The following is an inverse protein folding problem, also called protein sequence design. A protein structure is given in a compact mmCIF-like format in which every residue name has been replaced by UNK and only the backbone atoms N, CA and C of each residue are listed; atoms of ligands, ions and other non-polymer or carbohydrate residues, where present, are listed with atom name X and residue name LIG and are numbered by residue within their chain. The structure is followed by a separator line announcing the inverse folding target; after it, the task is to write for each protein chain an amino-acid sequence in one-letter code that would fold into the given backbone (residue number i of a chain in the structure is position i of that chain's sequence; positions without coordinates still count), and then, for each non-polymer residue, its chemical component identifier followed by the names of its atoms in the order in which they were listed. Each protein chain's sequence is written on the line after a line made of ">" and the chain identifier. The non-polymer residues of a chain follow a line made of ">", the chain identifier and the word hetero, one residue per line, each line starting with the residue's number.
data_IF_923279795763
#
_entry.id   IF_923279795763
#
_cell.length_a   1.000
_cell.length_b   1.000
_cell.length_c   1.000
_cell.angle_alpha   90.00
_cell.angle_beta   90.00
_cell.angle_gamma   90.00
#
_symmetry.space_group_name_H-M   'P 1'
#
loop_
_entity.id
_entity.type
_entity.pdbx_description
1 polymer ?
#
# COMPACT_ATOMS: atom_id res chain seq x y z
N UNK A 1 21.26 6.07 -1.96
CA UNK A 1 21.15 6.92 -0.98
C UNK A 1 20.49 7.65 -0.67
N UNK A 2 19.18 7.45 -0.79
CA UNK A 2 17.64 7.74 -0.11
C UNK A 2 16.55 6.97 0.94
N UNK A 3 17.54 5.72 0.89
CA UNK A 3 17.25 4.90 1.74
C UNK A 3 17.70 5.39 3.03
N UNK A 4 18.67 5.60 3.28
CA UNK A 4 19.25 5.97 4.16
C UNK A 4 19.33 7.44 4.85
N UNK A 5 18.70 7.89 4.06
CA UNK A 5 17.42 9.43 4.12
C UNK A 5 16.15 9.24 4.52
N UNK A 6 15.59 8.03 4.25
CA UNK A 6 14.03 7.90 3.68
C UNK A 6 13.82 7.03 5.50
N UNK A 7 14.25 6.41 6.47
CA UNK A 7 14.97 5.32 6.94
C UNK A 7 15.08 5.80 8.35
N UNK A 8 16.13 6.98 8.04
CA UNK A 8 16.47 7.64 9.36
C UNK A 8 15.77 8.81 10.21
N UNK A 9 15.63 8.40 11.52
CA UNK A 9 14.66 9.37 12.60
C UNK A 9 15.61 10.50 12.78
N UNK A 10 17.23 10.70 12.38
CA UNK A 10 17.49 12.54 12.28
C UNK A 10 16.96 13.11 11.55
N UNK A 11 15.85 12.86 10.69
CA UNK A 11 15.76 13.86 9.48
C UNK A 11 14.08 13.81 9.72
N UNK A 12 13.61 13.98 10.44
CA UNK A 12 11.93 13.91 10.67
C UNK A 12 11.85 15.11 11.25
N UNK A 13 12.62 15.71 11.58
CA UNK A 13 12.26 16.91 11.62
C UNK A 13 11.93 18.16 10.58
N UNK A 14 12.63 17.54 9.18
CA UNK A 14 12.12 18.20 7.93
C UNK A 14 11.08 18.59 7.40
N UNK A 15 9.62 17.39 7.73
CA UNK A 15 8.35 17.52 7.40
C UNK A 15 7.66 19.11 8.41
N UNK A 16 8.45 18.78 9.44
CA UNK A 16 7.52 19.83 10.63
C UNK A 16 8.16 20.88 10.50
N UNK A 17 9.30 21.09 10.06
CA UNK A 17 9.92 22.44 9.60
C UNK A 17 9.26 23.24 8.35
N UNK A 18 8.96 22.23 7.47
CA UNK A 18 8.18 22.89 6.53
C UNK A 18 7.27 23.12 6.88
N UNK A 19 5.88 21.94 7.42
CA UNK A 19 4.88 22.47 8.22
C UNK A 19 4.91 23.93 9.12
N UNK A 20 5.73 24.34 9.83
CA UNK A 20 6.13 25.10 10.46
C UNK A 20 6.36 26.48 9.66
N UNK A 21 7.24 26.19 8.68
CA UNK A 21 7.48 27.50 7.96
C UNK A 21 6.08 27.69 7.21
N UNK A 22 5.04 27.38 6.86
CA UNK A 22 3.96 27.48 5.93
C UNK A 22 2.95 28.16 6.67
N UNK A 23 2.66 27.77 8.32
CA UNK A 23 2.23 28.47 9.55
C UNK A 23 2.42 29.53 9.51
N UNK A 24 4.21 30.07 9.74
CA UNK A 24 4.90 31.05 10.39
C UNK A 24 4.21 32.28 9.23
N UNK A 25 4.39 31.68 7.93
CA UNK A 25 4.21 32.38 6.76
C UNK A 25 2.78 33.08 7.19
N UNK A 26 1.68 32.47 7.36
CA UNK A 26 0.41 32.59 7.54
C UNK A 26 0.57 33.40 8.81
N UNK A 27 0.96 33.20 9.83
CA UNK A 27 0.42 33.85 11.20
C UNK A 27 1.30 35.50 10.61
N UNK A 28 2.04 35.46 10.37
CA UNK A 28 3.23 36.90 9.62
C UNK A 28 2.26 38.14 9.06
N UNK A 29 1.40 37.61 7.87
CA UNK A 29 0.87 37.86 6.87
C UNK A 29 -0.63 38.43 7.44
N UNK A 30 -1.03 37.19 8.61
CA UNK A 30 -2.09 37.77 9.49
C UNK A 30 -1.60 39.46 10.60
N UNK A 31 -0.82 38.81 11.05
CA UNK A 31 -0.51 39.97 11.88
C UNK A 31 -0.26 41.29 11.13
N UNK A 32 0.04 41.31 10.03
CA UNK A 32 0.35 42.37 9.15
C UNK A 32 -0.91 42.99 8.59
N UNK A 33 -1.72 42.25 8.50
CA UNK A 33 -3.05 42.51 7.52
C UNK A 33 -4.37 42.85 8.17
N UNK A 34 -4.00 42.12 9.85
CA UNK A 34 -5.54 42.04 10.65
C UNK A 34 -6.69 41.12 10.19
N UNK A 35 -7.49 41.08 11.11
CA UNK A 35 -8.81 39.71 11.40
C UNK A 35 -9.43 40.03 10.09
N UNK A 36 -10.05 41.51 9.51
CA UNK A 36 -10.59 40.72 8.10
C UNK A 36 -10.34 40.97 6.86
N UNK A 37 -9.06 40.91 7.01
CA UNK A 37 -8.12 40.70 5.92
C UNK A 37 -8.02 38.91 5.91
N UNK A 38 -7.84 38.50 7.08
CA UNK A 38 -7.33 36.98 7.11
C UNK A 38 -8.56 36.59 7.39
N UNK A 39 -9.62 37.11 7.41
CA UNK A 39 -11.34 36.22 7.26
C UNK A 39 -11.32 36.08 5.62
N UNK A 40 -11.19 37.29 4.72
CA UNK A 40 -11.22 36.87 3.72
C UNK A 40 -10.49 35.73 2.54
N UNK A 41 -9.04 35.82 3.57
CA UNK A 41 -8.20 34.89 3.02
C UNK A 41 -8.36 33.36 3.34
N UNK A 42 -9.13 33.12 4.62
CA UNK A 42 -9.90 31.86 5.06
C UNK A 42 -10.57 31.69 3.93
N UNK A 43 -11.96 32.61 3.86
CA UNK A 43 -12.69 32.17 2.61
C UNK A 43 -12.44 31.40 1.53
N UNK A 44 -11.40 31.95 1.13
CA UNK A 44 -10.69 32.24 -0.23
C UNK A 44 -9.58 30.66 -0.49
N UNK A 45 -9.42 30.23 0.96
CA UNK A 45 -8.63 29.35 0.77
C UNK A 45 -9.22 27.84 0.73
N UNK A 46 -10.48 27.97 2.02
CA UNK A 46 -11.46 27.03 2.19
C UNK A 46 -12.26 26.88 0.54
N UNK A 47 -12.80 27.56 0.23
CA UNK A 47 -13.18 27.86 -1.10
C UNK A 47 -12.29 27.18 -2.44
N UNK A 48 -11.09 28.10 -2.36
CA UNK A 48 -10.10 27.09 -3.37
C UNK A 48 -9.84 25.83 -3.10
N UNK A 49 -9.75 24.61 -1.73
CA UNK A 49 -9.65 23.59 -1.67
C UNK A 49 -10.77 22.97 -2.31
N UNK A 50 -12.19 23.44 -1.58
CA UNK A 50 -13.34 22.70 -2.17
C UNK A 50 -13.51 22.63 -4.02
N UNK A 51 -12.85 23.63 -4.38
CA UNK A 51 -13.06 23.66 -5.85
C UNK A 51 -12.12 22.89 -6.20
N UNK A 52 -10.89 22.60 -5.87
CA UNK A 52 -10.02 21.66 -5.96
C UNK A 52 -10.11 20.23 -6.01
N UNK A 53 -10.60 19.98 -4.91
CA UNK A 53 -11.59 18.55 -4.84
C UNK A 53 -12.29 17.99 -5.43
N UNK A 54 -13.15 19.46 -5.72
CA UNK A 54 -14.49 19.06 -6.80
C UNK A 54 -14.03 18.56 -8.11
N UNK A 55 -13.13 19.41 -8.95
CA UNK A 55 -12.32 19.86 -10.30
C UNK A 55 -11.40 18.05 -9.81
N UNK A 56 -10.99 18.05 -9.18
CA UNK A 56 -10.10 16.44 -9.23
C UNK A 56 -10.77 15.70 -9.58
N UNK A 57 -11.78 15.01 -9.15
CA UNK A 57 -12.67 13.80 -9.61
C UNK A 57 -13.22 13.43 -10.74
N UNK A 58 -13.75 14.52 -11.93
CA UNK A 58 -13.79 14.34 -12.85
C UNK A 58 -12.26 14.26 -13.98
N UNK A 59 -11.09 14.32 -13.66
CA UNK A 59 -9.76 14.61 -14.16
C UNK A 59 -9.16 13.23 -13.78
N UNK A 60 -9.18 12.93 -12.33
CA UNK A 60 -8.75 11.44 -12.22
C UNK A 60 -9.39 10.19 -12.13
N UNK A 61 -10.79 10.60 -12.77
CA UNK A 61 -11.75 9.79 -13.73
C UNK A 61 -11.37 9.43 -14.81
N UNK A 62 -11.04 10.41 -15.64
CA UNK A 62 -10.75 10.49 -16.88
C UNK A 62 -9.48 9.37 -17.05
N UNK A 63 -8.15 10.17 -16.24
CA UNK A 63 -7.00 9.17 -15.93
C UNK A 63 -7.05 7.40 -15.71
N UNK A 64 -7.58 7.28 -14.72
CA UNK A 64 -8.12 5.93 -14.40
C UNK A 64 -8.87 4.95 -16.00
N UNK A 65 -9.76 5.86 -16.43
CA UNK A 65 -10.68 5.20 -17.27
C UNK A 65 -9.64 5.21 -18.34
N UNK A 66 -8.66 6.07 -18.95
CA UNK A 66 -7.38 5.52 -19.73
C UNK A 66 -6.66 4.84 -19.71
N UNK A 67 -6.02 4.46 -18.27
CA UNK A 67 -5.26 3.66 -17.81
C UNK A 67 -6.18 2.08 -18.13
N UNK A 68 -7.15 1.92 -17.60
CA UNK A 68 -7.83 0.90 -17.88
C UNK A 68 -8.09 0.51 -19.69
N UNK A 69 -7.91 1.13 -20.48
CA UNK A 69 -8.28 0.86 -21.74
C UNK A 69 -6.97 1.18 -22.54
N UNK A 70 -6.02 1.47 -22.03
CA UNK A 70 -4.38 1.44 -22.42
C UNK A 70 -4.11 -0.02 -23.03
N UNK A 71 -4.00 -0.80 -23.89
CA UNK A 71 -3.33 -2.06 -24.33
C UNK A 71 -2.02 -1.83 -24.80
N UNK A 72 -1.01 -0.91 -24.15
CA UNK A 72 0.09 -0.89 -25.07
C UNK A 72 0.84 -0.30 -23.65
N UNK A 73 1.14 -0.40 -22.58
CA UNK A 73 2.20 -0.91 -22.13
C UNK A 73 3.54 -1.35 -22.44
N UNK A 74 4.48 -0.63 -22.44
CA UNK A 74 5.65 -1.59 -23.26
C UNK A 74 6.15 -2.78 -22.74
N UNK A 75 5.89 -3.55 -23.97
CA UNK A 75 6.33 -5.46 -23.61
C UNK A 75 7.65 -5.32 -23.22
N UNK A 76 8.48 -4.37 -22.71
CA UNK A 76 10.01 -4.37 -22.36
C UNK A 76 9.83 -4.36 -20.77
N UNK A 77 8.64 -4.15 -20.55
CA UNK A 77 8.48 -3.90 -18.92
C UNK A 77 7.69 -5.35 -18.24
N UNK A 78 7.35 -6.33 -18.78
CA UNK A 78 6.84 -7.31 -18.69
C UNK A 78 5.12 -7.36 -18.68
N UNK A 79 4.35 -5.65 -19.10
CA UNK A 79 3.61 -5.62 -18.92
C UNK A 79 2.78 -6.17 -19.92
N UNK A 80 2.31 -7.08 -19.87
CA UNK A 80 1.25 -7.71 -21.34
C UNK A 80 -0.20 -7.52 -21.04
N UNK A 81 -0.62 -6.43 -21.46
CA UNK A 81 -2.22 -6.13 -21.68
C UNK A 81 -2.53 -5.08 -20.54
N UNK A 82 -4.07 -4.47 -20.44
CA UNK A 82 -4.68 -3.95 -19.68
C UNK A 82 -4.35 -3.89 -18.12
N UNK A 83 -4.37 -2.46 -18.06
CA UNK A 83 -3.78 -2.16 -16.31
C UNK A 83 -5.05 -2.46 -15.45
N UNK A 84 -4.31 -3.72 -14.67
CA UNK A 84 -5.98 -3.82 -13.66
C UNK A 84 -5.39 -3.48 -12.46
N UNK A 85 -6.91 -3.23 -11.62
CA UNK A 85 -6.98 -2.49 -10.51
C UNK A 85 -6.69 -0.73 -10.79
N UNK A 86 -6.93 -0.38 -11.56
CA UNK A 86 -6.07 1.53 -11.34
C UNK A 86 -6.90 1.87 -10.12
N UNK A 87 -7.37 1.71 -9.59
CA UNK A 87 -8.79 2.41 -8.41
C UNK A 87 -7.38 2.55 -7.45
N UNK A 88 -6.58 1.49 -7.33
CA UNK A 88 -5.31 1.04 -6.20
C UNK A 88 -4.36 2.68 -6.26
N UNK A 89 -3.60 2.99 -7.02
CA UNK A 89 -3.50 4.00 -7.42
C UNK A 89 -4.15 5.75 -7.07
N UNK A 90 -5.67 5.32 -7.15
CA UNK A 90 -6.11 6.68 -7.31
C UNK A 90 -6.11 7.41 -5.79
N UNK A 91 -6.12 7.23 -4.97
CA UNK A 91 -6.09 8.26 -4.02
C UNK A 91 -4.28 8.93 -3.53
N UNK A 92 -3.75 8.21 -4.22
CA UNK A 92 -2.21 8.87 -4.54
C UNK A 92 -2.11 10.09 -5.53
N UNK A 93 -2.53 9.83 -6.50
CA UNK A 93 -2.75 10.53 -7.85
C UNK A 93 -4.09 11.68 -7.38
N UNK A 94 -5.00 11.59 -7.15
CA UNK A 94 -6.08 12.27 -6.31
C UNK A 94 -5.28 13.48 -5.06
N UNK A 95 -4.66 12.94 -4.37
CA UNK A 95 -3.62 13.98 -3.67
C UNK A 95 -3.16 15.20 -4.23
N UNK A 96 -2.17 14.38 -5.29
CA UNK A 96 -0.94 14.96 -5.78
C UNK A 96 -1.89 16.07 -7.24
N UNK A 97 -3.01 16.13 -7.71
CA UNK A 97 -3.47 16.51 -8.35
C UNK A 97 -4.47 17.73 -7.56
N UNK A 98 -4.80 17.49 -6.52
CA UNK A 98 -5.21 18.41 -5.11
C UNK A 98 -4.81 19.29 -4.71
N UNK A 99 -3.35 19.60 -4.84
CA UNK A 99 -2.20 20.10 -4.64
C UNK A 99 -1.77 21.21 -5.51
N UNK A 100 -2.00 20.32 -6.87
CA UNK A 100 -1.51 21.45 -7.78
C UNK A 100 -3.00 22.26 -8.12
N UNK A 101 -3.88 21.75 -8.57
CA UNK A 101 -5.25 22.91 -8.43
C UNK A 101 -5.76 23.63 -7.02
N UNK A 102 -5.37 23.18 -5.85
CA UNK A 102 -5.62 24.21 -5.16
C UNK A 102 -4.16 25.32 -4.51
N UNK A 103 -2.86 25.13 -5.28
CA UNK A 103 -2.26 25.74 -5.57
C UNK A 103 -2.20 26.95 -6.59
N UNK A 104 -2.91 26.44 -7.57
CA UNK A 104 -3.41 26.98 -9.35
C UNK A 104 -4.79 27.93 -8.80
N UNK A 105 -5.32 27.74 -8.12
CA UNK A 105 -6.91 28.62 -7.63
C UNK A 105 -6.34 29.31 -6.40
N UNK A 106 -5.83 29.45 -5.80
CA UNK A 106 -5.26 30.31 -5.01
C UNK A 106 -3.79 31.17 -5.28
N UNK A 107 -3.47 31.06 -5.87
CA UNK A 107 -2.74 32.06 -6.80
C UNK A 107 -3.73 33.06 -7.95
N UNK A 108 -4.80 32.28 -8.16
CA UNK A 108 -6.05 32.89 -8.81
C UNK A 108 -6.64 34.04 -8.31
N UNK A 109 -7.07 33.36 -7.29
CA UNK A 109 -7.69 33.69 -6.15
C UNK A 109 -6.91 35.06 -5.39
N UNK A 110 -5.65 35.02 -5.12
CA UNK A 110 -4.73 35.79 -4.54
C UNK A 110 -4.58 36.79 -5.64
N UNK A 111 -4.64 36.82 -6.51
CA UNK A 111 -4.77 37.67 -8.07
C UNK A 111 -5.83 38.98 -7.44
N UNK A 112 -6.90 38.07 -7.74
CA UNK A 112 -8.40 38.93 -7.13
C UNK A 112 -8.22 39.37 -6.36
N UNK A 113 -7.95 39.01 -5.49
CA UNK A 113 -8.09 39.56 -3.77
C UNK A 113 -7.17 40.77 -4.18
N UNK A 114 -5.66 40.68 -4.81
CA UNK A 114 -5.01 41.82 -4.78
C UNK A 114 -5.42 43.15 -5.75
N UNK A 115 -6.30 42.91 -6.64
CA UNK A 115 -6.85 43.68 -7.97
C UNK A 115 -8.30 44.73 -7.30
N UNK A 116 -9.08 43.53 -6.88
CA UNK A 116 -10.15 43.93 -6.06
C UNK A 116 -10.53 44.68 -4.93
N UNK A 117 -10.08 43.42 -4.17
CA UNK A 117 -10.31 43.17 -2.33
C UNK A 117 -9.56 44.12 -1.76
N UNK A 118 -8.00 44.19 -1.76
CA UNK A 118 -7.23 44.43 -0.95
C UNK A 118 -7.44 46.32 -0.45
N UNK A 119 -8.25 46.98 -1.49
CA UNK A 119 -8.28 48.23 -1.03
C UNK A 119 -9.67 48.13 -0.06
N UNK A 120 -10.55 47.72 -0.22
CA UNK A 120 -11.72 47.83 0.97
C UNK A 120 -11.34 46.54 2.05
N UNK A 121 -10.92 45.66 2.04
CA UNK A 121 -10.29 44.82 2.99
C UNK A 121 -9.33 45.72 4.30
N UNK A 122 -8.64 46.56 4.04
CA UNK A 122 -7.68 47.46 4.75
C UNK A 122 -7.68 48.72 4.97
N UNK A 123 -8.81 49.10 4.13
CA UNK A 123 -9.36 50.88 4.60
C UNK A 123 -9.79 50.97 6.09
N UNK A 124 -10.37 50.36 6.69
CA UNK A 124 -10.51 50.52 7.91
C UNK A 124 -9.44 50.30 9.02
N UNK A 125 -8.48 49.33 8.64
CA UNK A 125 -7.05 49.50 9.06
C UNK A 125 -6.29 50.23 9.22
N UNK A 126 -6.08 50.79 8.12
CA UNK A 126 -5.51 52.19 7.64
C UNK A 126 -6.37 53.29 8.41
N UNK A 127 -7.37 53.23 8.31
CA UNK A 127 -8.55 54.90 9.25
C UNK A 127 -7.63 54.50 10.62
N UNK A 128 -7.64 53.16 11.54
CA UNK A 128 -7.90 53.04 12.61
C UNK A 128 -6.48 53.33 13.30
N UNK A 129 -5.66 53.04 12.14
CA UNK A 129 -4.09 53.03 12.63
C UNK A 129 -3.57 54.70 12.58
N UNK A 130 -4.20 55.54 11.10
CA UNK A 130 -4.01 56.52 11.09
C UNK A 130 -4.44 57.77 12.63
N UNK A 131 -5.40 57.30 13.05
CA UNK A 131 -6.47 57.48 14.49
C UNK A 131 -5.33 57.59 15.73
N UNK A 132 -4.54 56.66 15.58
CA UNK A 132 -3.61 56.02 16.81
C UNK A 132 -3.92 55.08 17.46
N UNK A 133 -5.08 54.48 17.28
CA UNK A 133 -5.74 53.27 17.95
C UNK A 133 -4.80 52.16 17.91
N UNK A 134 -4.74 51.41 19.39
CA UNK A 134 -3.74 49.85 19.14
C UNK A 134 -4.87 49.45 18.62
N UNK A 135 -4.47 48.61 17.79
CA UNK A 135 -4.83 47.32 17.07
C UNK A 135 -4.49 46.11 17.27
N UNK A 136 -3.57 45.88 18.40
CA UNK A 136 -3.05 44.39 18.80
C UNK A 136 -4.50 43.43 18.67
N UNK A 137 -4.96 43.43 19.56
CA UNK A 137 -6.25 42.44 19.41
C UNK A 137 -6.92 42.14 18.00
N UNK A 138 -7.09 43.13 17.24
CA UNK A 138 -7.18 42.70 15.69
C UNK A 138 -6.17 41.97 14.98
N UNK A 139 -4.51 42.55 15.46
CA UNK A 139 -3.55 41.69 14.60
C UNK A 139 -3.15 40.27 14.87
N UNK A 140 -3.74 40.00 16.29
CA UNK A 140 -3.30 38.64 16.81
C UNK A 140 -4.41 37.74 16.21
N UNK A 141 -5.75 38.18 16.63
CA UNK A 141 -7.10 37.81 15.61
C UNK A 141 -7.03 37.36 14.49
N UNK A 142 -6.12 38.44 13.40
CA UNK A 142 -5.30 38.37 12.23
C UNK A 142 -5.17 37.10 11.83
N UNK A 143 -3.87 36.91 12.82
CA UNK A 143 -2.75 35.83 12.78
C UNK A 143 -3.53 34.68 12.92
N UNK A 144 -3.93 34.43 14.43
CA UNK A 144 -4.92 32.82 14.35
C UNK A 144 -5.52 32.66 13.27
N UNK A 145 -6.23 33.49 12.59
CA UNK A 145 -6.94 33.24 11.58
C UNK A 145 -6.51 33.10 9.69
N UNK A 146 -4.99 33.69 9.99
CA UNK A 146 -4.18 33.65 8.68
C UNK A 146 -3.40 32.13 8.72
N UNK A 147 -3.54 31.74 9.70
CA UNK A 147 -2.96 30.25 10.13
C UNK A 147 -4.01 29.39 9.83
N UNK A 148 -5.16 29.44 10.28
CA UNK A 148 -6.41 28.46 9.72
C UNK A 148 -6.57 28.73 8.47
N UNK A 149 -6.49 29.61 7.50
CA UNK A 149 -6.52 30.09 6.33
C UNK A 149 -4.95 28.75 5.59
N UNK A 150 -3.60 28.60 6.05
CA UNK A 150 -2.83 28.42 5.35
C UNK A 150 -2.91 26.51 5.87
N UNK A 151 -3.28 26.59 6.64
CA UNK A 151 -3.76 24.90 6.89
C UNK A 151 -3.85 23.92 6.09
N UNK A 152 -4.50 24.29 4.87
CA UNK A 152 -4.82 23.11 3.94
C UNK A 152 -3.34 23.02 3.05
N UNK A 153 -2.77 24.13 2.75
CA UNK A 153 -1.75 24.38 2.00
C UNK A 153 -1.03 23.43 2.71
N UNK A 154 -0.62 23.95 3.53
CA UNK A 154 0.26 23.49 4.63
C UNK A 154 0.29 22.27 4.97
N UNK A 155 -1.24 21.11 4.86
CA UNK A 155 -1.07 19.84 4.89
C UNK A 155 -0.19 19.09 3.96
N UNK A 156 -1.26 19.64 2.80
CA UNK A 156 -1.30 19.14 1.29
C UNK A 156 0.43 19.52 0.93
N UNK A 157 1.10 20.65 0.96
CA UNK A 157 2.88 19.94 0.97
C UNK A 157 3.60 19.57 1.79
N UNK A 158 3.00 19.37 2.67
CA UNK A 158 3.89 18.73 3.91
C UNK A 158 3.96 17.21 3.85
N UNK A 159 2.38 16.78 3.14
CA UNK A 159 2.47 15.16 2.88
C UNK A 159 3.62 14.93 1.62
N UNK A 160 3.96 15.93 0.91
CA UNK A 160 5.04 15.80 -0.06
C UNK A 160 6.56 15.63 0.54
N UNK A 161 6.57 15.84 1.40
CA UNK A 161 7.79 15.99 1.83
C UNK A 161 7.91 14.48 2.93
N UNK A 162 6.86 14.09 3.26
CA UNK A 162 6.65 12.56 3.77
C UNK A 162 6.91 11.77 2.95
N UNK A 163 7.64 11.81 2.14
CA UNK A 163 8.22 10.20 1.60
C UNK A 163 9.54 9.72 1.94
N UNK A 164 10.20 11.19 2.37
CA UNK A 164 11.79 11.18 2.99
C UNK A 164 11.54 10.65 4.74
N UNK A 165 10.41 10.00 5.23
CA UNK A 165 10.44 10.03 6.85
C UNK A 165 8.80 9.05 6.64
N UNK A 166 8.32 8.18 5.81
CA UNK A 166 7.16 7.77 6.51
C UNK A 166 7.03 7.26 7.10
N UNK A 167 7.71 6.84 8.44
CA UNK A 167 7.59 6.40 9.93
C UNK A 167 7.12 7.10 11.01
N UNK A 168 7.54 8.27 10.56
CA UNK A 168 7.41 9.58 11.59
C UNK A 168 6.01 9.90 12.01
N UNK A 169 5.56 10.31 13.06
CA UNK A 169 4.31 10.57 13.81
C UNK A 169 3.59 11.44 13.25
N UNK A 170 4.64 12.36 13.34
CA UNK A 170 4.21 14.26 12.37
C UNK A 170 4.11 13.87 10.78
N UNK A 171 4.06 12.88 10.40
CA UNK A 171 3.91 12.46 8.66
C UNK A 171 2.71 11.57 8.72
N UNK A 172 2.20 10.74 9.96
CA UNK A 172 1.35 9.98 9.98
C UNK A 172 0.19 10.79 10.25
N UNK A 173 0.01 11.62 11.36
CA UNK A 173 -0.51 13.12 11.94
C UNK A 173 -1.07 13.84 10.65
N UNK A 174 -0.14 14.41 9.79
CA UNK A 174 -0.68 15.16 8.35
C UNK A 174 -1.26 14.59 7.61
N UNK A 175 -1.25 12.82 7.23
CA UNK A 175 -1.74 12.20 6.29
C UNK A 175 -3.45 12.10 6.99
N UNK A 176 -3.39 12.01 7.87
CA UNK A 176 -4.90 12.01 8.78
C UNK A 176 -5.42 13.41 8.62
N UNK A 177 -4.83 14.34 8.50
CA UNK A 177 -5.19 15.57 8.65
C UNK A 177 -5.71 15.74 7.09
N UNK A 178 -4.77 14.95 5.90
CA UNK A 178 -4.84 15.46 4.37
C UNK A 178 -6.38 13.93 4.37
N UNK A 179 -6.73 13.39 4.43
CA UNK A 179 -7.56 12.17 4.46
C UNK A 179 -8.86 13.38 4.41
N UNK A 180 -8.90 13.74 5.66
CA UNK A 180 -9.99 14.71 6.32
C UNK A 180 -10.28 16.03 5.33
N UNK A 181 -9.23 17.16 5.10
CA UNK A 181 -9.05 17.87 4.32
C UNK A 181 -9.81 17.22 2.92
N UNK A 182 -9.60 16.20 2.32
CA UNK A 182 -10.04 15.46 1.22
C UNK A 182 -11.42 14.55 0.82
N UNK A 183 -12.06 14.81 2.08
CA UNK A 183 -13.32 13.79 2.18
C UNK A 183 -12.53 12.46 2.37
N UNK A 184 -11.86 11.74 2.51
CA UNK A 184 -11.25 10.10 2.41
C UNK A 184 -10.36 9.95 1.23
N UNK A 185 -10.70 10.87 -0.15
CA UNK A 185 -10.43 10.47 -1.17
C UNK A 185 -8.67 10.31 -1.59
N UNK A 186 -8.06 11.25 -0.78
CA UNK A 186 -6.42 11.19 -0.47
C UNK A 186 -6.03 10.54 -0.12
N UNK A 187 -4.99 9.82 -0.12
CA UNK A 187 -3.99 9.28 1.09
C UNK A 187 -2.69 9.88 0.83
N UNK A 188 -1.83 9.90 1.63
CA UNK A 188 -0.76 10.02 1.40
C UNK A 188 0.62 9.59 0.64
N UNK A 189 1.30 10.63 0.30
CA UNK A 189 2.44 9.80 -0.69
C UNK A 189 3.12 9.09 0.16
N UNK A 190 3.55 9.91 1.69
CA UNK A 190 4.46 8.79 2.75
C UNK A 190 3.69 7.47 2.85
N UNK A 191 2.70 7.31 2.83
CA UNK A 191 2.04 5.95 3.35
C UNK A 191 1.93 5.01 1.97
N UNK A 192 2.74 5.69 1.00
CA UNK A 192 3.45 4.54 -0.87
C UNK A 192 5.13 4.48 -0.56
N UNK A 193 5.38 5.44 0.65
CA UNK A 193 7.01 5.63 1.05
C UNK A 193 7.77 4.26 1.14
N UNK A 194 7.58 3.53 1.76
CA UNK A 194 7.93 1.73 1.94
C UNK A 194 8.07 1.24 0.78
N UNK A 195 6.72 0.94 -0.35
CA UNK A 195 6.57 0.75 -1.54
C UNK A 195 7.93 1.09 -2.28
N UNK A 196 8.35 2.16 -2.45
CA UNK A 196 8.73 3.61 -2.96
C UNK A 196 10.11 3.19 -2.55
N UNK A 197 10.89 3.08 -1.29
CA UNK A 197 11.85 2.56 -0.66
C UNK A 197 12.52 1.06 -1.06
N UNK A 198 11.27 0.17 -1.32
CA UNK A 198 11.48 -0.96 -2.04
C UNK A 198 12.25 -1.20 -3.69
N UNK A 199 11.30 -0.32 -4.09
CA UNK A 199 11.50 0.12 -5.22
C UNK A 199 12.82 0.72 -5.82
N UNK A 200 13.51 1.31 -5.15
CA UNK A 200 14.64 1.78 -5.08
C UNK A 200 15.70 0.36 -4.63
N UNK A 201 15.53 -0.34 -3.61
CA UNK A 201 16.77 -1.06 -3.44
C UNK A 201 16.21 -2.23 -4.87
N UNK A 202 15.00 -2.33 -5.42
CA UNK A 202 15.51 -3.58 -6.28
C UNK A 202 16.31 -2.42 -7.89
N UNK A 203 16.14 -1.47 -7.82
CA UNK A 203 16.97 -0.43 -8.73
C UNK A 203 18.31 -0.64 -8.25
N UNK A 204 18.89 -0.42 -7.25
CA UNK A 204 20.17 -0.18 -6.47
C UNK A 204 20.69 -1.64 -6.71
N UNK A 205 19.86 -2.89 -6.36
CA UNK A 205 20.24 -4.31 -6.32
C UNK A 205 19.82 -4.86 -7.00
N UNK A 206 20.16 -5.66 -8.58
CA UNK A 206 19.05 -7.11 -9.05
C UNK A 206 19.12 -8.14 -8.19
N UNK A 207 19.71 -8.42 -6.77
CA UNK A 207 19.43 -9.46 -5.98
C UNK A 207 18.30 -9.52 -5.37
N UNK A 208 17.66 -8.29 -5.10
CA UNK A 208 16.59 -8.14 -4.38
C UNK A 208 15.08 -8.70 -5.53
N UNK A 209 15.09 -8.41 -6.57
CA UNK A 209 14.02 -8.92 -7.96
C UNK A 209 15.03 -10.45 -7.80
N UNK A 210 16.02 -11.27 -8.32
CA UNK A 210 16.45 -12.58 -8.38
C UNK A 210 16.10 -13.47 -6.72
N UNK A 211 16.30 -12.59 -6.09
CA UNK A 211 15.69 -13.17 -4.81
C UNK A 211 14.00 -13.24 -4.07
N UNK A 212 13.33 -12.77 -4.95
CA UNK A 212 11.63 -12.45 -5.28
C UNK A 212 11.71 -13.85 -6.32
N UNK A 213 12.21 -14.17 -7.02
CA UNK A 213 11.91 -14.88 -8.18
C UNK A 213 12.09 -16.29 -7.29
N UNK A 214 13.22 -16.38 -6.73
CA UNK A 214 14.14 -17.54 -5.74
C UNK A 214 13.02 -18.25 -4.87
N UNK A 215 12.50 -17.36 -3.98
CA UNK A 215 11.88 -17.20 -3.14
C UNK A 215 9.86 -17.67 -3.87
N UNK A 216 9.77 -17.05 -4.88
CA UNK A 216 8.46 -18.01 -5.48
C UNK A 216 8.86 -19.32 -5.79
N UNK A 217 9.82 -19.68 -6.77
CA UNK A 217 10.24 -20.72 -7.20
C UNK A 217 10.60 -21.80 -6.55
N UNK A 218 10.76 -21.80 -5.07
CA UNK A 218 11.10 -22.62 -4.05
C UNK A 218 9.58 -22.85 -3.44
N UNK A 219 8.31 -22.08 -3.68
CA UNK A 219 7.04 -22.96 -3.63
C UNK A 219 6.41 -23.60 -4.62
N UNK A 220 6.88 -23.06 -6.18
CA UNK A 220 6.39 -23.52 -7.13
C UNK A 220 7.03 -25.04 -7.29
N UNK A 221 8.60 -25.39 -7.19
CA UNK A 221 9.25 -26.78 -6.86
C UNK A 221 8.70 -28.15 -6.01
N UNK A 222 8.15 -28.91 -6.73
CA UNK A 222 7.75 -30.31 -6.63
C UNK A 222 8.30 -30.85 -5.23
N UNK A 223 9.90 -31.17 -5.64
CA UNK A 223 10.18 -31.98 -4.38
C UNK A 223 10.77 -31.50 -2.97
N UNK A 224 10.52 -29.69 -3.04
CA UNK A 224 10.15 -29.14 -1.76
C UNK A 224 9.08 -29.74 -0.33
N UNK A 225 7.86 -30.23 -1.58
CA UNK A 225 7.56 -31.00 -0.45
C UNK A 225 7.52 -32.43 -0.17
N UNK A 226 7.37 -32.65 1.23
CA UNK A 226 7.24 -33.79 1.35
C UNK A 226 6.18 -35.34 1.26
N UNK A 227 6.16 -35.50 -0.18
CA UNK A 227 5.06 -36.30 -0.64
C UNK A 227 5.30 -38.29 -0.68
N UNK A 228 5.96 -38.48 0.55
CA UNK A 228 6.62 -39.84 0.94
C UNK A 228 5.34 -40.49 1.59
N UNK A 229 4.78 -41.28 1.67
CA UNK A 229 3.61 -41.69 2.27
C UNK A 229 3.90 -41.89 3.91
N UNK A 230 3.76 -40.78 4.79
CA UNK A 230 4.31 -40.83 6.39
C UNK A 230 3.65 -41.67 6.52
N UNK A 231 3.61 -41.98 8.20
CA UNK A 231 2.68 -42.95 8.90
C UNK A 231 1.51 -41.82 9.37
N UNK A 232 1.49 -40.94 9.46
CA UNK A 232 0.14 -39.77 9.26
C UNK A 232 -1.17 -40.46 8.12
N UNK A 233 -0.23 -40.34 7.12
CA UNK A 233 -0.97 -40.52 6.15
C UNK A 233 -1.38 -41.75 6.34
N UNK A 234 -1.02 -43.01 6.16
CA UNK A 234 -1.27 -44.09 6.52
C UNK A 234 -2.44 -44.40 7.87
N UNK A 235 -2.10 -43.23 9.29
CA UNK A 235 -2.98 -43.22 10.17
C UNK A 235 -4.61 -42.33 9.45
N UNK A 236 -4.59 -41.55 8.51
CA UNK A 236 -5.61 -41.00 7.99
C UNK A 236 -6.05 -41.82 7.01
N UNK A 237 -5.54 -42.71 6.28
CA UNK A 237 -6.42 -43.98 5.59
C UNK A 237 -7.36 -44.99 6.71
N UNK A 238 -6.75 -44.80 7.87
CA UNK A 238 -7.34 -45.79 8.99
C UNK A 238 -8.40 -45.29 9.43
N UNK A 239 -8.71 -43.75 9.78
CA UNK A 239 -9.38 -43.23 10.32
C UNK A 239 -9.58 -41.62 9.60
N UNK A 240 -10.67 -41.72 9.14
CA UNK A 240 -11.46 -40.25 8.26
C UNK A 240 -11.14 -38.81 9.46
N UNK A 241 -11.16 -39.45 10.71
CA UNK A 241 -11.10 -38.09 11.66
C UNK A 241 -9.85 -37.27 11.95
N UNK A 242 -8.82 -38.13 11.26
CA UNK A 242 -7.45 -37.83 11.77
C UNK A 242 -7.03 -36.90 10.47
N UNK A 243 -6.30 -35.54 10.65
CA UNK A 243 -5.75 -35.02 9.71
C UNK A 243 -4.14 -35.62 9.98
N UNK A 244 -3.55 -35.21 8.30
CA UNK A 244 -2.51 -35.15 7.95
C UNK A 244 -1.74 -34.20 7.60
N UNK A 245 -0.83 -34.14 7.38
CA UNK A 245 0.57 -32.96 7.65
C UNK A 245 1.19 -33.63 5.98
N UNK A 246 1.28 -32.31 5.27
CA UNK A 246 2.19 -32.16 4.52
C UNK A 246 3.51 -31.42 4.46
N UNK A 247 4.61 -31.68 4.66
CA UNK A 247 5.72 -31.17 5.11
C UNK A 247 6.15 -30.17 3.72
N UNK A 248 6.28 -29.06 4.18
CA UNK A 248 6.63 -27.82 3.16
C UNK A 248 8.55 -28.04 3.14
N UNK A 249 9.82 -28.37 2.81
CA UNK A 249 10.78 -27.88 3.09
C UNK A 249 11.81 -27.42 1.67
N UNK A 250 11.30 -25.93 1.59
CA UNK A 250 12.38 -24.96 0.67
C UNK A 250 13.63 -25.39 0.77
N UNK A 251 14.49 -26.26 2.18
CA UNK A 251 15.98 -25.72 1.48
C UNK A 251 16.02 -27.42 1.16
N UNK A 252 15.38 -28.18 1.20
CA UNK A 252 15.99 -29.58 0.76
C UNK A 252 16.70 -30.11 -0.35
N UNK A 253 16.64 -29.06 -1.10
CA UNK A 253 17.40 -29.68 -2.82
C UNK A 253 18.80 -28.31 -2.74
N UNK A 254 18.63 -27.31 -2.14
CA UNK A 254 19.15 -26.50 -2.02
C UNK A 254 19.05 -25.58 -0.76
N UNK A 255 20.30 -25.79 0.01
CA UNK A 255 20.66 -25.10 1.74
C UNK A 255 21.83 -24.38 1.34
N UNK A 256 22.44 -23.99 -0.04
CA UNK A 256 23.71 -23.06 -0.07
C UNK A 256 23.38 -21.76 0.51
N UNK A 257 24.92 -21.25 1.05
CA UNK A 257 24.45 -19.86 1.85
C UNK A 257 23.96 -19.00 0.61
N UNK A 258 24.52 -18.98 -0.29
CA UNK A 258 24.00 -17.88 -1.30
C UNK A 258 22.20 -17.71 -2.20
N UNK A 259 21.92 -19.47 -1.83
CA UNK A 259 20.51 -19.22 -2.13
C UNK A 259 19.72 -18.58 -0.78
N UNK A 260 20.48 -19.16 0.35
CA UNK A 260 19.77 -18.61 1.21
C UNK A 260 19.33 -17.01 1.32
N UNK A 261 20.99 -16.77 1.44
CA UNK A 261 21.05 -15.28 1.23
C UNK A 261 19.90 -14.25 0.36
N UNK A 262 19.93 -15.12 -1.00
CA UNK A 262 18.96 -13.80 -2.12
C UNK A 262 17.38 -14.11 -1.59
N UNK A 263 17.41 -15.25 -1.04
CA UNK A 263 15.91 -15.29 -0.74
C UNK A 263 15.56 -14.46 0.52
N UNK A 264 17.06 -14.19 1.38
CA UNK A 264 16.24 -13.37 2.49
C UNK A 264 16.14 -12.24 2.27
N UNK A 265 16.97 -11.59 0.80
CA UNK A 265 16.66 -10.62 0.28
C UNK A 265 15.38 -10.33 -0.38
N UNK A 266 14.69 -11.36 -0.96
CA UNK A 266 13.80 -11.19 -1.71
C UNK A 266 12.82 -11.04 -0.48
N UNK A 267 12.36 -11.59 0.51
CA UNK A 267 11.98 -11.46 1.98
C UNK A 267 11.98 -10.19 2.03
N UNK A 268 13.21 -9.49 2.40
CA UNK A 268 13.40 -8.21 2.38
C UNK A 268 12.79 -7.11 1.94
N UNK A 269 12.79 -7.26 1.01
CA UNK A 269 11.72 -6.31 -0.32
C UNK A 269 10.29 -6.67 -0.18
N UNK A 270 10.00 -7.87 -0.59
CA UNK A 270 8.37 -7.58 -0.24
C UNK A 270 7.80 -6.99 1.46
N UNK A 271 8.62 -7.51 2.51
CA UNK A 271 8.16 -7.09 3.48
C UNK A 271 8.44 -5.41 4.01
N UNK A 272 8.84 -4.97 3.08
CA UNK A 272 8.48 -3.45 2.88
C UNK A 272 7.30 -2.61 2.36
N UNK A 273 6.61 -3.59 1.32
CA UNK A 273 5.20 -3.05 1.36
C UNK A 273 4.31 -3.58 2.23
N UNK A 274 4.54 -4.43 3.18
CA UNK A 274 3.81 -4.66 4.42
C UNK A 274 3.51 -3.47 5.56
N UNK A 275 4.71 -2.34 5.34
CA UNK A 275 4.91 -1.16 6.34
C UNK A 275 2.95 -0.13 6.05
N UNK A 276 2.56 -0.59 5.45
CA UNK A 276 1.32 0.26 5.19
C UNK A 276 0.42 -0.48 4.47
N UNK A 277 -0.91 0.14 4.60
CA UNK A 277 -2.29 -0.71 3.40
C UNK A 277 -1.98 -0.34 2.24
N UNK A 278 -1.86 0.93 2.22
CA UNK A 278 -1.25 1.49 0.50
C UNK A 278 -0.08 1.07 -0.14
N UNK A 279 0.95 0.82 0.41
CA UNK A 279 2.25 -0.32 0.09
C UNK A 279 2.01 -0.81 -0.11
N UNK A 280 0.99 -2.05 0.85
CA UNK A 280 0.62 -3.41 0.43
C UNK A 280 -0.23 -3.86 -0.71
N UNK A 281 -0.98 -2.56 -0.83
CA UNK A 281 -2.14 -2.20 -2.62
C UNK A 281 -1.06 -1.87 -3.76
N UNK A 282 -0.15 -1.34 -3.50
CA UNK A 282 1.02 -1.15 -4.60
C UNK A 282 1.65 -2.21 -4.96
N UNK A 283 2.06 -3.77 -3.71
CA UNK A 283 2.49 -4.44 -3.96
C UNK A 283 1.57 -5.70 -4.91
N UNK A 284 0.22 -5.33 -4.44
CA UNK A 284 -1.33 -6.07 -5.14
C UNK A 284 -0.85 -5.57 -6.48
N UNK A 285 -1.19 -4.29 -6.98
CA UNK A 285 -1.51 -3.82 -8.38
C UNK A 285 -0.04 -4.50 -8.97
N UNK A 286 1.08 -4.28 -8.87
CA UNK A 286 2.30 -5.09 -9.31
C UNK A 286 2.12 -6.68 -9.69
N UNK A 287 1.83 -7.42 -8.71
CA UNK A 287 1.38 -8.71 -8.65
C UNK A 287 0.88 -8.89 -10.18
N UNK A 288 -0.66 -8.14 -9.95
CA UNK A 288 -1.53 -8.18 -11.20
C UNK A 288 -1.23 -8.07 -12.40
N UNK A 289 -0.66 -7.06 -12.48
CA UNK A 289 0.34 -6.26 -13.72
C UNK A 289 1.30 -7.09 -14.29
N UNK A 290 1.96 -7.96 -13.89
CA UNK A 290 3.18 -8.77 -13.72
C UNK A 290 2.53 -10.24 -14.28
N UNK A 291 1.54 -10.61 -14.14
CA UNK A 291 0.70 -11.80 -13.48
C UNK A 291 1.11 -12.75 -15.33
N UNK A 292 0.89 -12.34 -16.31
CA UNK A 292 1.41 -12.66 -17.70
C UNK A 292 3.07 -13.89 -17.44
N UNK A 293 3.59 -13.30 -16.29
CA UNK A 293 5.15 -13.73 -16.04
C UNK A 293 4.94 -15.07 -15.42
N UNK A 294 3.71 -15.06 -14.43
CA UNK A 294 3.76 -16.54 -13.63
C UNK A 294 3.04 -17.26 -14.73
N UNK A 295 4.41 -18.45 -14.43
CA UNK A 295 3.81 -20.03 -14.53
C UNK A 295 1.95 -20.59 -13.85
N UNK A 296 1.68 -19.75 -14.56
CA UNK A 296 -0.06 -20.14 -14.11
C UNK A 296 -0.47 -21.68 -14.20
N UNK A 297 -0.01 -22.19 -14.91
CA UNK A 297 -0.13 -23.49 -15.28
C UNK A 297 0.81 -24.51 -14.80
N UNK A 298 1.40 -24.52 -14.66
CA UNK A 298 2.55 -25.18 -13.66
C UNK A 298 2.28 -25.03 -12.48
N UNK A 299 2.07 -23.95 -12.18
CA UNK A 299 1.58 -23.87 -10.49
C UNK A 299 -0.12 -24.93 -10.72
N UNK A 300 -0.46 -24.93 -11.43
CA UNK A 300 -1.94 -25.34 -11.49
C UNK A 300 -2.07 -26.61 -11.28
N UNK A 301 -0.98 -27.35 -12.52
CA UNK A 301 -1.12 -28.45 -12.76
C UNK A 301 -0.29 -29.09 -11.22
N UNK A 302 0.89 -28.45 -10.79
CA UNK A 302 1.00 -29.09 -9.64
C UNK A 302 -0.18 -29.50 -8.18
N UNK A 303 -0.74 -28.33 -7.81
CA UNK A 303 -2.08 -28.44 -7.20
C UNK A 303 -3.49 -29.36 -7.27
N UNK A 304 -2.82 -29.86 -8.95
CA UNK A 304 -4.29 -30.88 -9.41
C UNK A 304 -3.33 -32.34 -9.48
N UNK A 305 -1.96 -32.15 -9.17
CA UNK A 305 -1.18 -33.41 -9.25
C UNK A 305 -1.30 -34.06 -7.84
N UNK A 306 -1.05 -32.90 -6.84
CA UNK A 306 -1.16 -33.37 -5.85
C UNK A 306 -2.57 -34.05 -4.84
N UNK A 307 -3.59 -33.04 -5.42
CA UNK A 307 -5.13 -33.51 -5.40
C UNK A 307 -5.09 -34.96 -5.71
N UNK A 308 -4.88 -35.16 -7.14
CA UNK A 308 -5.05 -36.90 -7.84
C UNK A 308 -4.71 -37.55 -6.80
N UNK A 309 -3.27 -37.35 -6.28
CA UNK A 309 -2.36 -38.15 -5.67
C UNK A 309 -2.99 -38.80 -4.51
N UNK A 310 -3.84 -37.32 -3.79
CA UNK A 310 -4.34 -37.67 -2.24
C UNK A 310 -5.50 -38.40 -2.45
N UNK A 311 -6.46 -38.02 -3.72
CA UNK A 311 -7.69 -39.21 -3.97
C UNK A 311 -7.37 -40.58 -4.42
N UNK A 312 -6.38 -40.53 -5.25
CA UNK A 312 -5.63 -41.90 -5.48
C UNK A 312 -5.49 -42.88 -4.32
N UNK A 313 -5.61 -41.98 -3.18
CA UNK A 313 -5.07 -42.78 -2.03
C UNK A 313 -6.68 -42.85 -1.00
N UNK A 314 -7.19 -42.51 -1.14
CA UNK A 314 -8.83 -42.46 -0.62
C UNK A 314 -8.75 -41.47 0.78
N UNK A 315 -7.33 -40.64 0.72
CA UNK A 315 -8.01 -39.59 1.77
C UNK A 315 -8.61 -38.47 1.26
N UNK A 316 -9.13 -37.86 2.34
CA UNK A 316 -10.38 -36.76 2.01
C UNK A 316 -9.40 -35.21 2.48
N UNK A 317 -9.69 -34.38 1.22
CA UNK A 317 -8.64 -33.36 0.94
C UNK A 317 -9.14 -32.68 2.52
N UNK A 318 -10.45 -32.94 3.23
CA UNK A 318 -10.20 -32.16 4.34
C UNK A 318 -9.62 -32.04 5.60
N UNK A 319 -8.60 -33.49 5.79
CA UNK A 319 -7.73 -33.96 6.36
C UNK A 319 -6.23 -32.97 6.05
N UNK A 320 -6.23 -32.62 5.03
CA UNK A 320 -5.05 -31.83 5.12
C UNK A 320 -4.33 -30.73 5.68
N UNK A 321 -3.70 -30.43 5.85
CA UNK A 321 -2.52 -29.81 6.25
C UNK A 321 -1.31 -29.38 5.28
N UNK A 322 -0.87 -28.05 6.03
CA UNK A 322 0.63 -27.73 5.43
C UNK A 322 1.47 -27.28 6.62
N UNK A 323 2.46 -27.99 6.49
CA UNK A 323 3.59 -27.17 7.55
C UNK A 323 4.91 -27.07 6.66
N UNK A 324 5.39 -25.88 7.26
CA UNK A 324 6.83 -25.37 6.41
C UNK A 324 7.83 -26.03 7.72
N UNK A 325 8.29 -26.59 7.22
CA UNK A 325 9.39 -27.29 8.21
C UNK A 325 10.49 -25.35 7.84
N UNK A 326 11.12 -25.38 9.20
CA UNK A 326 11.51 -24.28 9.49
C UNK A 326 12.93 -24.71 10.27
N UNK A 327 13.91 -25.10 9.42
CA UNK A 327 15.17 -25.54 9.81
C UNK A 327 16.10 -24.46 10.13
N UNK A 328 16.87 -24.53 11.41
CA UNK A 328 17.45 -22.97 11.89
C UNK A 328 17.37 -21.55 11.59
N UNK A 329 16.06 -21.88 11.75
CA UNK A 329 15.31 -20.40 12.00
C UNK A 329 14.88 -20.05 10.29
N UNK A 330 15.49 -20.77 9.95
CA UNK A 330 15.49 -19.82 8.19
C UNK A 330 13.75 -19.88 7.21
N UNK A 331 12.74 -19.64 8.18
CA UNK A 331 11.04 -19.43 7.47
C UNK A 331 11.01 -18.41 6.41
N UNK A 332 10.39 -18.90 4.95
CA UNK A 332 10.74 -18.98 3.66
C UNK A 332 9.39 -18.15 3.12
N UNK A 333 8.05 -17.99 4.20
CA UNK A 333 7.08 -17.51 3.49
C UNK A 333 6.71 -15.77 4.14
N UNK A 334 5.71 -15.10 3.46
CA UNK A 334 5.70 -13.57 3.69
C UNK A 334 4.83 -13.31 5.35
N UNK A 335 5.58 -13.60 6.07
CA UNK A 335 5.79 -13.95 7.44
C UNK A 335 5.15 -12.76 8.23
N UNK A 336 5.49 -11.34 7.76
CA UNK A 336 5.06 -10.28 8.62
C UNK A 336 3.99 -9.33 8.27
N UNK A 337 3.06 -10.35 7.25
CA UNK A 337 2.26 -9.30 7.06
C UNK A 337 1.12 -9.03 7.84
N UNK A 338 0.43 -8.31 7.93
CA UNK A 338 -0.99 -7.34 8.95
C UNK A 338 -1.86 -8.58 8.55
N UNK A 339 -3.10 -8.72 9.22
CA UNK A 339 -4.08 -9.85 8.79
C UNK A 339 -5.05 -9.18 7.61
N UNK A 340 -4.82 -7.52 7.79
CA UNK A 340 -6.09 -7.13 6.71
C UNK A 340 -4.70 -6.91 5.29
N UNK A 341 -3.14 -6.92 4.94
CA UNK A 341 -2.66 -6.91 4.00
C UNK A 341 -2.66 -8.17 3.31
N UNK A 342 -2.41 -9.56 4.19
CA UNK A 342 -2.36 -10.79 4.14
C UNK A 342 -3.86 -11.21 3.03
N UNK A 343 -5.09 -10.76 3.74
CA UNK A 343 -6.00 -11.09 3.05
C UNK A 343 -6.12 -10.39 1.64
N UNK A 344 -5.71 -9.01 1.11
CA UNK A 344 -5.22 -8.31 0.27
C UNK A 344 -4.88 -9.14 -0.82
N UNK A 345 -3.39 -9.69 -0.39
CA UNK A 345 -2.40 -10.17 -0.97
C UNK A 345 -3.38 -11.87 -1.00
N UNK A 346 -3.69 -12.69 -0.43
CA UNK A 346 -4.58 -13.76 -1.25
C UNK A 346 -5.37 -13.78 -2.13
N UNK A 347 -6.30 -12.48 -1.77
CA UNK A 347 -7.12 -12.16 -2.67
C UNK A 347 -7.13 -11.95 -4.23
N UNK A 348 -5.86 -11.18 -4.51
CA UNK A 348 -4.96 -11.20 -5.22
C UNK A 348 -4.21 -12.15 -6.38
N UNK A 349 -3.66 -13.11 -5.60
CA UNK A 349 -3.29 -14.43 -5.64
C UNK A 349 -4.38 -15.54 -6.36
N UNK A 350 -5.37 -14.80 -5.29
CA UNK A 350 -6.99 -16.17 -6.14
C UNK A 350 -7.04 -15.85 -7.44
N UNK A 351 -7.60 -14.22 -7.48
CA UNK A 351 -7.80 -13.74 -8.47
C UNK A 351 -6.65 -13.82 -10.04
N UNK A 352 -5.43 -13.81 -9.86
CA UNK A 352 -4.70 -13.96 -10.86
C UNK A 352 -4.21 -15.54 -11.23
N UNK A 353 -4.87 -16.42 -10.67
CA UNK A 353 -4.94 -18.02 -10.63
C UNK A 353 -5.92 -18.29 -11.15
N UNK A 354 -6.96 -17.22 -11.46
CA UNK A 354 -8.19 -17.58 -12.55
C UNK A 354 -9.07 -18.07 -11.73
N UNK A 355 -9.41 -18.12 -10.78
CA UNK A 355 -10.05 -18.89 -9.66
C UNK A 355 -11.37 -17.82 -8.96
N UNK A 356 -11.39 -16.90 -9.27
CA UNK A 356 -12.36 -15.91 -8.60
C UNK A 356 -13.82 -16.12 -8.74
N UNK A 357 -14.38 -15.99 -7.83
CA UNK A 357 -15.92 -16.54 -7.72
C UNK A 357 -15.89 -18.23 -7.60
N UNK A 358 -15.12 -19.04 -6.87
CA UNK A 358 -15.21 -20.43 -6.76
C UNK A 358 -15.76 -20.55 -5.18
N UNK A 359 -16.36 -21.09 -4.76
CA UNK A 359 -16.41 -21.30 -2.96
C UNK A 359 -15.75 -22.45 -2.34
N UNK A 360 -14.98 -21.52 -1.45
CA UNK A 360 -13.68 -22.25 -0.57
C UNK A 360 -14.98 -23.66 0.06
N UNK A 361 -14.60 -24.62 0.03
CA UNK A 361 -15.66 -25.31 0.88
C UNK A 361 -15.30 -25.79 2.14
N UNK A 362 -15.67 -25.77 3.36
CA UNK A 362 -15.37 -25.88 4.50
C UNK A 362 -14.88 -27.06 5.13
N UNK A 363 -13.94 -27.30 6.33
CA UNK A 363 -13.11 -28.27 6.83
C UNK A 363 -14.08 -29.07 7.81
N UNK A 364 -15.40 -28.40 7.93
CA UNK A 364 -16.23 -29.03 8.68
C UNK A 364 -17.13 -30.16 7.81
N UNK A 365 -17.51 -30.01 6.82
CA UNK A 365 -18.06 -30.42 6.12
C UNK A 365 -17.51 -31.83 5.63
N UNK A 366 -15.90 -32.02 5.70
CA UNK A 366 -15.31 -33.56 5.48
C UNK A 366 -16.06 -34.61 4.79
N UNK A 367 -16.17 -33.57 2.92
CA UNK A 367 -16.55 -34.54 2.30
C UNK A 367 -15.82 -33.60 1.06
N UNK A 368 -14.58 -32.86 1.27
CA UNK A 368 -14.13 -31.96 0.03
C UNK A 368 -14.06 -32.60 -1.25
N UNK A 369 -13.46 -34.31 -1.30
CA UNK A 369 -13.43 -34.75 -2.45
C UNK A 369 -14.77 -35.10 -2.93
N UNK A 370 -16.11 -35.24 -2.87
CA UNK A 370 -17.10 -34.75 -3.66
C UNK A 370 -17.67 -33.84 -3.68
N UNK A 371 -16.87 -32.68 -4.23
CA UNK A 371 -17.22 -31.79 -4.51
C UNK A 371 -16.27 -31.59 -6.21
N UNK A 372 -16.66 -29.86 -6.55
CA UNK A 372 -16.09 -29.88 -8.30
C UNK A 372 -14.36 -29.77 -8.07
N UNK A 373 -14.36 -30.36 -9.29
CA UNK A 373 -12.69 -29.83 -9.11
C UNK A 373 -11.85 -28.86 -8.95
N UNK A 374 -12.98 -27.81 -9.68
CA UNK A 374 -12.44 -26.38 -9.43
C UNK A 374 -12.99 -25.77 -7.42
N UNK A 375 -13.80 -26.66 -6.88
CA UNK A 375 -13.79 -26.06 -5.32
C UNK A 375 -12.44 -26.90 -4.88
N UNK A 376 -12.21 -28.05 -5.19
CA UNK A 376 -11.18 -28.91 -4.81
C UNK A 376 -9.81 -28.39 -5.00
N UNK A 377 -9.49 -27.77 -5.56
CA UNK A 377 -8.24 -26.76 -6.27
C UNK A 377 -8.35 -25.72 -5.14
N UNK A 378 -9.73 -24.93 -5.12
CA UNK A 378 -9.61 -23.69 -4.26
C UNK A 378 -9.52 -24.10 -3.01
N UNK A 379 -9.59 -25.08 -2.55
CA UNK A 379 -9.42 -25.29 -1.39
C UNK A 379 -8.27 -25.96 -0.56
N UNK A 380 -7.34 -26.95 -1.54
CA UNK A 380 -5.81 -27.06 -1.45
C UNK A 380 -5.15 -25.52 -1.92
N UNK A 381 -5.11 -24.40 -2.79
CA UNK A 381 -4.81 -23.88 -2.91
C UNK A 381 -4.78 -22.57 -1.85
N UNK A 382 -5.89 -22.63 -1.05
CA UNK A 382 -6.41 -21.36 0.17
C UNK A 382 -5.32 -22.17 1.04
N UNK A 383 -5.45 -23.30 1.44
CA UNK A 383 -4.36 -24.17 2.65
C UNK A 383 -2.93 -23.45 2.01
N UNK A 384 -2.76 -23.51 1.34
CA UNK A 384 -0.70 -23.64 0.18
C UNK A 384 -1.19 -21.93 0.54
N UNK A 385 -1.84 -20.63 -0.14
CA UNK A 385 -1.64 -19.73 0.59
C UNK A 385 -1.31 -19.26 2.20
N UNK A 386 -2.56 -19.37 2.99
CA UNK A 386 -2.25 -19.48 4.28
C UNK A 386 -1.55 -20.11 5.02
N UNK A 387 -1.34 -21.60 5.18
CA UNK A 387 -0.26 -21.92 5.98
C UNK A 387 1.31 -22.42 5.16
N UNK A 388 1.75 -21.46 4.05
CA UNK A 388 2.72 -21.50 3.49
C UNK A 388 3.13 -20.12 3.37
N UNK A 389 2.47 -19.90 2.43
CA UNK A 389 3.14 -18.68 1.53
C UNK A 389 2.88 -17.35 2.38
N UNK A 390 1.29 -17.20 3.09
CA UNK A 390 1.32 -16.58 3.96
C UNK A 390 1.02 -16.84 6.12
N UNK A 391 1.87 -18.02 5.73
CA UNK A 391 1.73 -18.50 7.20
C UNK A 391 2.27 -17.13 7.93
N UNK A 392 1.72 -17.43 9.59
CA UNK A 392 2.07 -17.02 10.63
C UNK A 392 2.93 -17.71 11.40
N UNK A 393 4.11 -17.29 11.06
CA UNK A 393 5.04 -18.33 12.55
C UNK A 393 4.96 -17.51 13.53
N UNK A 394 4.52 -18.12 14.46
CA UNK A 394 4.67 -17.53 15.94
C UNK A 394 6.32 -18.28 15.91
N UNK A 395 7.18 -17.16 15.79
CA UNK A 395 8.37 -17.12 16.25
C UNK A 395 8.40 -17.34 18.02
N UNK A 396 8.20 -17.85 18.56
CA UNK A 396 8.46 -17.93 19.39
C UNK A 396 9.99 -17.35 20.05
N UNK A 397 10.55 -16.43 20.63
CA UNK A 397 11.52 -15.92 20.80
C UNK A 397 12.25 -16.12 22.10
#
# INVERSE_FOLDING_TARGET
>A
MYNKFAINSTHAWLPVIFFLIIIAIGFFVGLKRGLKASLINLGLSIGSLIVAVIVTLPIVNSIVNNLENTNALPSEIGINGKIQHPEIVYPLVFGVIVLALMLFILFITKLIYWIVLRKWSMKKFKEAKKEGKKLWGNRFSGAALSVASFMPAAILLTNFTGIANYENKAIKANDALLKIITFGKASGISSYGPAIAAIEMALEDQKYLDGTNELFNKFSQKENYNTQLSADILLALRDKSKNFTLEFNPWRDDSSERTVELVKKGQEFINKFNATKESASLLAFAIYNIQSSIDKEGFKSSIEELIRTLESLNVDLSQLNFKQVVENNQPIGLINFSSENKKLLKDTFIEILGIKNVKVPDDSDRNVNARSNDEKYMYVLNKVLDQLLLATVNITK
#
